data_IF_549082340095
#
_entry.id   IF_549082340095
#
_cell.length_a   1.000
_cell.length_b   1.000
_cell.length_c   1.000
_cell.angle_alpha   90.00
_cell.angle_beta   90.00
_cell.angle_gamma   90.00
#
_symmetry.space_group_name_H-M   'P 1'
#
loop_
_entity.id
_entity.type
_entity.pdbx_description
1 polymer ?
#
# COMPACT_ATOMS: atom_id res chain seq x y z
N UNK A 1 -22.37 33.45 -7.83
CA UNK A 1 -23.54 34.15 -7.50
C UNK A 1 -24.11 34.49 -8.67
N UNK A 2 -25.55 34.15 -8.84
CA UNK A 2 -25.81 34.37 -9.85
C UNK A 2 -26.02 36.31 -10.02
N UNK A 3 -25.76 36.71 -11.39
CA UNK A 3 -26.27 37.61 -11.82
C UNK A 3 -27.43 38.69 -11.73
N UNK A 4 -27.81 39.36 -11.25
CA UNK A 4 -29.01 40.31 -10.98
C UNK A 4 -28.64 41.44 -11.96
N UNK A 5 -29.76 41.36 -12.97
CA UNK A 5 -29.81 42.43 -13.67
C UNK A 5 -31.38 43.28 -13.02
N UNK A 6 -30.90 44.24 -12.55
CA UNK A 6 -32.03 45.34 -11.65
C UNK A 6 -31.52 46.88 -12.15
N UNK A 7 -33.25 47.75 -12.21
CA UNK A 7 -33.77 49.18 -12.74
C UNK A 7 -32.80 49.60 -11.97
N UNK A 8 -32.43 50.58 -12.36
CA UNK A 8 -31.46 52.20 -11.22
C UNK A 8 -32.75 52.55 -10.64
N UNK A 9 -32.86 52.61 -9.50
CA UNK A 9 -34.13 53.04 -8.92
C UNK A 9 -33.32 53.78 -7.77
N UNK A 10 -33.74 55.04 -6.74
CA UNK A 10 -33.29 56.23 -5.76
C UNK A 10 -32.60 55.51 -4.92
N UNK A 11 -33.57 54.18 -4.49
CA UNK A 11 -32.90 53.33 -3.28
C UNK A 11 -33.31 52.07 -3.59
N UNK A 12 -31.73 51.29 -4.13
CA UNK A 12 -31.55 49.95 -4.40
C UNK A 12 -31.63 48.95 -3.41
N UNK A 13 -32.06 48.05 -2.62
CA UNK A 13 -32.08 46.86 -1.51
C UNK A 13 -31.95 45.81 -2.38
N UNK A 14 -30.54 45.24 -2.81
CA UNK A 14 -29.78 44.21 -3.35
C UNK A 14 -29.85 43.25 -2.10
N UNK A 15 -31.08 41.79 -2.03
CA UNK A 15 -30.65 41.09 -1.51
C UNK A 15 -29.76 39.83 -2.85
N UNK A 16 -28.66 39.45 -2.03
CA UNK A 16 -28.40 38.21 -3.39
C UNK A 16 -28.32 37.13 -2.56
N UNK A 17 -28.95 36.19 -3.53
CA UNK A 17 -29.53 35.00 -2.79
C UNK A 17 -28.31 33.85 -2.97
N UNK A 18 -28.03 33.26 -2.40
CA UNK A 18 -26.61 32.30 -2.63
C UNK A 18 -27.07 31.65 -3.48
N UNK A 19 -26.05 31.41 -3.98
CA UNK A 19 -26.26 30.08 -5.19
C UNK A 19 -25.48 28.98 -5.11
N UNK A 20 -26.67 28.40 -4.31
CA UNK A 20 -26.29 26.85 -3.75
C UNK A 20 -26.85 26.33 -4.46
N UNK A 21 -26.10 26.16 -5.92
CA UNK A 21 -25.98 24.91 -6.51
C UNK A 21 -25.30 23.73 -5.84
N UNK A 22 -25.96 23.01 -5.24
CA UNK A 22 -25.48 21.49 -4.41
C UNK A 22 -25.25 21.05 -5.69
N UNK A 23 -24.41 20.93 -6.17
CA UNK A 23 -23.60 19.70 -7.46
C UNK A 23 -24.32 18.64 -6.54
N UNK A 24 -25.21 17.98 -7.23
CA UNK A 24 -25.75 16.64 -6.75
C UNK A 24 -24.39 15.34 -6.34
N UNK A 25 -23.88 14.81 -5.49
CA UNK A 25 -22.83 14.17 -5.65
C UNK A 25 -23.74 12.77 -6.39
N UNK A 26 -23.44 12.50 -7.36
CA UNK A 26 -24.09 11.16 -8.67
C UNK A 26 -22.78 9.83 -7.85
N UNK A 27 -23.31 9.07 -7.22
CA UNK A 27 -22.60 8.04 -7.09
C UNK A 27 -22.67 6.63 -8.01
N UNK A 28 -21.94 6.01 -8.29
CA UNK A 28 -22.07 4.67 -8.84
C UNK A 28 -22.79 3.62 -8.17
N UNK A 29 -23.43 3.13 -8.93
CA UNK A 29 -24.65 1.93 -7.78
C UNK A 29 -24.65 0.63 -9.16
N UNK A 30 -24.54 -0.38 -8.05
CA UNK A 30 -24.44 -1.88 -8.96
C UNK A 30 -25.45 -1.88 -10.39
N UNK A 31 -26.10 -1.50 -10.72
CA UNK A 31 -26.50 -1.30 -12.53
C UNK A 31 -26.82 0.33 -12.67
N UNK A 32 -26.23 1.39 -12.07
CA UNK A 32 -26.08 2.88 -12.69
C UNK A 32 -25.70 3.81 -11.92
N UNK A 33 -26.39 5.15 -12.43
CA UNK A 33 -25.38 6.01 -11.18
C UNK A 33 -26.84 6.72 -10.57
N UNK A 34 -26.83 6.33 -9.42
CA UNK A 34 -27.69 7.58 -8.29
C UNK A 34 -27.43 8.21 -7.99
N UNK A 35 -28.22 9.45 -7.49
CA UNK A 35 -27.72 10.27 -6.79
C UNK A 35 -27.43 9.96 -4.96
N UNK A 36 -26.49 10.68 -4.72
CA UNK A 36 -25.80 10.53 -2.76
C UNK A 36 -26.94 9.96 -2.08
N UNK A 37 -27.76 10.92 -2.27
CA UNK A 37 -28.93 11.55 -1.45
C UNK A 37 -29.81 10.87 -1.34
N UNK A 38 -30.60 10.02 -2.54
CA UNK A 38 -31.37 8.86 -2.84
C UNK A 38 -31.13 7.28 -2.70
N UNK A 39 -29.83 7.09 -1.84
CA UNK A 39 -28.76 5.93 -1.25
C UNK A 39 -29.41 6.14 0.20
N UNK A 40 -29.86 4.83 0.48
CA UNK A 40 -30.95 5.15 2.12
C UNK A 40 -29.62 4.44 2.93
N UNK A 41 -28.62 4.06 2.23
CA UNK A 41 -27.28 2.86 2.97
C UNK A 41 -26.05 4.09 3.31
N UNK A 42 -25.50 3.74 3.99
CA UNK A 42 -23.93 4.32 4.14
C UNK A 42 -22.76 4.12 3.56
N UNK A 43 -22.91 5.16 2.46
CA UNK A 43 -21.89 5.42 1.51
C UNK A 43 -20.66 5.83 1.47
N UNK A 44 -19.27 5.64 1.54
CA UNK A 44 -18.86 6.56 1.37
C UNK A 44 -17.44 6.93 0.26
N UNK A 45 -17.79 7.94 -0.12
CA UNK A 45 -16.86 8.19 -1.81
C UNK A 45 -15.44 8.46 -1.77
N UNK A 46 -14.13 8.24 -2.01
CA UNK A 46 -13.35 9.02 -2.32
C UNK A 46 -12.86 9.05 -3.58
N UNK A 47 -12.76 10.16 -4.59
CA UNK A 47 -12.15 11.08 -5.41
C UNK A 47 -10.79 10.67 -5.31
N UNK A 48 -10.37 10.85 -7.34
CA UNK A 48 -9.21 10.68 -7.80
C UNK A 48 -8.06 11.51 -6.92
N UNK A 49 -8.76 13.25 -6.69
CA UNK A 49 -7.68 13.84 -6.05
C UNK A 49 -7.45 13.65 -4.80
N UNK A 50 -8.06 12.69 -3.70
CA UNK A 50 -7.34 12.27 -2.88
C UNK A 50 -7.05 10.72 -3.04
N UNK A 51 -6.87 10.13 -3.91
CA UNK A 51 -6.04 9.11 -4.14
C UNK A 51 -4.65 9.20 -4.34
N UNK A 52 -4.68 10.55 -5.52
CA UNK A 52 -3.55 10.92 -6.40
C UNK A 52 -2.30 11.42 -5.38
N UNK A 53 -3.29 11.63 -4.01
CA UNK A 53 -1.77 12.13 -3.08
C UNK A 53 -1.22 11.40 -1.80
N UNK A 54 -1.70 10.16 -2.12
CA UNK A 54 -0.88 9.17 -1.36
C UNK A 54 -0.20 8.01 -2.36
N UNK A 55 1.25 8.57 -2.86
CA UNK A 55 1.99 7.50 -3.46
C UNK A 55 2.37 6.13 -2.98
N UNK A 56 1.46 5.32 -3.67
CA UNK A 56 1.11 4.02 -3.64
C UNK A 56 1.23 3.06 -4.66
N UNK A 57 1.50 1.93 -4.50
CA UNK A 57 1.47 1.24 -5.55
C UNK A 57 -0.04 0.05 -5.46
N UNK A 58 -0.51 0.83 -4.50
CA UNK A 58 -1.89 -0.18 -4.43
C UNK A 58 -3.01 0.29 -3.86
N UNK A 59 -3.81 0.55 -4.62
CA UNK A 59 -5.11 1.46 -4.17
C UNK A 59 -6.46 1.22 -2.82
N UNK A 60 -5.91 -0.30 -2.32
CA UNK A 60 -6.19 -0.51 -1.11
C UNK A 60 -5.75 0.22 -0.13
N UNK A 61 -4.19 0.55 -0.07
CA UNK A 61 -3.01 1.35 0.69
C UNK A 61 -3.50 2.67 1.05
N UNK A 62 -3.95 3.46 -0.49
CA UNK A 62 -5.10 4.69 -0.64
C UNK A 62 -5.94 4.64 0.05
N UNK A 63 -6.81 3.86 0.02
CA UNK A 63 -8.08 4.04 1.00
C UNK A 63 -8.10 4.01 2.64
N UNK A 64 -6.58 3.75 2.71
CA UNK A 64 -6.20 3.92 4.53
C UNK A 64 -7.09 5.40 4.87
N UNK A 65 -7.28 5.76 5.94
CA UNK A 65 -8.11 7.03 6.29
C UNK A 65 -8.28 7.77 5.70
N UNK A 66 -8.88 7.29 4.25
CA UNK A 66 -9.63 8.21 3.25
C UNK A 66 -11.40 7.86 3.78
N UNK A 67 -11.82 6.42 4.30
CA UNK A 67 -13.02 6.13 4.38
C UNK A 67 -13.20 5.85 6.18
N UNK A 68 -14.08 6.61 6.47
CA UNK A 68 -14.22 6.29 8.11
C UNK A 68 -14.95 4.41 7.63
N UNK A 69 -14.55 3.82 9.00
CA UNK A 69 -15.02 2.56 9.24
C UNK A 69 -14.68 1.49 8.05
N UNK A 70 -13.74 1.74 7.18
CA UNK A 70 -12.76 0.92 6.52
C UNK A 70 -11.22 0.49 7.45
N UNK A 71 -10.69 -0.10 7.14
CA UNK A 71 -9.66 -0.90 7.92
C UNK A 71 -8.82 -1.51 6.77
N UNK A 72 -7.65 -0.55 6.95
CA UNK A 72 -6.79 -1.27 5.81
C UNK A 72 -5.47 -1.94 6.67
N UNK A 73 -5.38 -3.35 6.22
CA UNK A 73 -4.23 -3.97 6.49
C UNK A 73 -3.04 -4.51 5.70
N UNK A 74 -1.84 -3.98 5.87
CA UNK A 74 -1.08 -4.62 4.90
C UNK A 74 -0.23 -5.74 5.50
N UNK A 75 -0.11 -7.25 5.11
CA UNK A 75 0.56 -7.99 5.36
C UNK A 75 1.63 -8.22 5.83
N UNK A 76 2.47 -7.16 4.73
CA UNK A 76 4.12 -7.26 4.20
C UNK A 76 4.08 -6.07 3.86
N UNK A 77 5.96 -5.71 4.23
CA UNK A 77 6.49 -4.49 3.68
C UNK A 77 6.53 -4.64 2.33
N UNK A 78 6.22 -5.46 1.84
CA UNK A 78 6.79 -5.74 0.22
C UNK A 78 5.98 -5.32 -0.46
N UNK A 79 7.11 -4.84 -1.59
CA UNK A 79 6.08 -4.22 -3.34
C UNK A 79 4.96 -5.52 -3.56
N UNK A 80 3.92 -4.81 -3.81
CA UNK A 80 2.82 -5.96 -4.24
C UNK A 80 2.18 -6.63 -2.85
N UNK A 81 2.60 -6.59 -1.96
CA UNK A 81 2.16 -7.76 -1.04
C UNK A 81 0.35 -7.21 -1.14
N UNK A 82 -0.19 -8.29 -0.46
CA UNK A 82 -2.07 -8.06 -0.37
C UNK A 82 -2.10 -6.95 0.99
N UNK A 83 -3.03 -6.42 0.46
CA UNK A 83 -3.71 -5.47 1.50
C UNK A 83 -5.02 -6.33 2.09
N UNK A 84 -5.11 -6.48 3.38
CA UNK A 84 -5.98 -6.99 3.83
C UNK A 84 -7.20 -5.98 3.67
N UNK A 85 -8.46 -5.34 3.18
CA UNK A 85 -9.39 -4.76 3.82
C UNK A 85 -10.56 -5.22 4.52
N UNK A 86 -10.99 -4.93 5.36
CA UNK A 86 -12.24 -4.29 6.24
C UNK A 86 -12.79 -3.75 6.45
N UNK A 87 -14.37 -3.98 6.39
CA UNK A 87 -15.28 -3.35 6.54
C UNK A 87 -16.08 -2.98 7.82
N UNK A 88 -16.25 -2.37 8.92
CA UNK A 88 -17.02 -2.53 10.23
C UNK A 88 -16.17 -3.68 10.94
N UNK A 89 -15.33 -4.15 10.42
CA UNK A 89 -14.64 -5.05 11.45
C UNK A 89 -14.70 -6.66 10.87
N UNK A 90 -14.65 -7.56 11.73
CA UNK A 90 -14.47 -9.24 11.01
C UNK A 90 -15.73 -9.43 10.84
N UNK A 91 -16.32 -9.81 9.99
CA UNK A 91 -17.85 -10.13 9.94
C UNK A 91 -18.29 -11.70 9.54
N UNK A 92 -17.04 -12.57 9.21
CA UNK A 92 -16.98 -13.81 9.86
C UNK A 92 -15.42 -14.62 10.33
N UNK A 93 -16.30 -15.81 11.15
CA UNK A 93 -14.22 -16.59 11.82
C UNK A 93 -14.17 -17.35 10.80
N UNK A 94 -14.89 -17.99 10.28
CA UNK A 94 -14.66 -19.39 9.53
C UNK A 94 -14.66 -18.98 7.73
N UNK A 95 -15.25 -17.85 7.23
CA UNK A 95 -15.15 -17.19 5.70
C UNK A 95 -14.27 -15.84 5.43
N UNK A 96 -13.94 -15.69 4.67
CA UNK A 96 -13.05 -14.29 4.25
C UNK A 96 -13.76 -13.02 4.53
N UNK A 97 -13.22 -12.18 5.32
CA UNK A 97 -13.93 -11.05 6.07
C UNK A 97 -13.52 -9.52 4.92
N UNK A 98 -12.46 -10.20 3.67
CA UNK A 98 -12.69 -8.98 2.34
C UNK A 98 -13.78 -8.84 1.50
N UNK A 99 -14.30 -7.39 1.76
CA UNK A 99 -15.78 -7.26 0.46
C UNK A 99 -15.54 -7.80 -1.09
N UNK A 100 -16.46 -7.38 -1.72
CA UNK A 100 -16.53 -7.76 -2.85
C UNK A 100 -15.88 -6.42 -3.47
N UNK A 101 -14.91 -6.86 -4.79
CA UNK A 101 -14.50 -5.95 -5.43
C UNK A 101 -15.51 -5.38 -6.48
N UNK A 102 -15.83 -4.83 -7.42
CA UNK A 102 -16.52 -4.49 -8.51
C UNK A 102 -15.94 -3.33 -9.22
N UNK A 103 -15.23 -3.82 -10.61
CA UNK A 103 -14.37 -2.59 -10.68
C UNK A 103 -15.38 -2.05 -12.35
N UNK A 104 -15.77 -0.97 -12.37
CA UNK A 104 -16.53 -0.40 -13.73
C UNK A 104 -17.72 -1.58 -13.72
N UNK A 105 -18.70 -1.89 -12.60
CA UNK A 105 -19.90 -2.64 -12.91
C UNK A 105 -19.81 -4.16 -12.80
N UNK A 106 -18.53 -4.95 -12.89
CA UNK A 106 -18.00 -6.22 -12.85
C UNK A 106 -17.69 -6.63 -11.58
N UNK A 107 -18.03 -7.41 -11.07
CA UNK A 107 -17.37 -8.15 -10.22
C UNK A 107 -15.96 -9.15 -10.14
N UNK A 108 -14.68 -8.81 -9.80
CA UNK A 108 -13.84 -9.13 -9.96
C UNK A 108 -13.49 -9.87 -8.43
N UNK A 109 -12.85 -11.18 -8.58
CA UNK A 109 -12.30 -11.79 -7.45
C UNK A 109 -10.90 -11.42 -6.61
N UNK A 110 -11.51 -11.54 -5.64
CA UNK A 110 -10.39 -11.06 -4.62
C UNK A 110 -9.19 -12.54 -3.76
N UNK A 111 -9.80 -13.25 -4.51
CA UNK A 111 -8.75 -14.59 -4.22
C UNK A 111 -7.82 -14.98 -4.66
N UNK A 112 -6.96 -14.98 -3.73
CA UNK A 112 -5.74 -15.35 -4.64
C UNK A 112 -5.45 -16.93 -5.31
N UNK A 113 -4.58 -15.92 -6.53
CA UNK A 113 -4.65 -16.81 -8.07
C UNK A 113 -3.45 -18.33 -7.63
N UNK A 114 -2.74 -17.71 -6.50
CA UNK A 114 -1.16 -18.47 -6.55
C UNK A 114 -1.19 -20.09 -6.10
N UNK A 115 -2.68 -20.59 -5.58
CA UNK A 115 -2.70 -21.51 -5.32
C UNK A 115 -2.44 -22.83 -6.60
N UNK A 116 -2.19 -22.67 -7.57
CA UNK A 116 -1.54 -22.83 -9.28
C UNK A 116 -0.02 -22.94 -9.19
N UNK A 117 0.63 -22.46 -8.50
CA UNK A 117 2.26 -23.20 -8.60
C UNK A 117 2.88 -23.54 -7.14
N UNK A 118 3.14 -25.24 -6.75
CA UNK A 118 3.77 -25.42 -6.20
C UNK A 118 3.52 -25.56 -4.25
N UNK A 119 3.03 -26.67 -3.58
CA UNK A 119 2.53 -27.07 -2.80
C UNK A 119 3.71 -26.31 -1.53
N UNK A 120 4.73 -25.97 -2.09
CA UNK A 120 5.99 -25.69 -1.38
C UNK A 120 6.60 -24.92 -1.09
N UNK A 121 5.65 -23.65 -2.20
CA UNK A 121 5.62 -22.62 -2.00
C UNK A 121 4.99 -21.86 -0.41
N UNK A 122 5.56 -21.23 0.31
CA UNK A 122 5.46 -20.47 1.43
C UNK A 122 4.38 -19.16 0.70
N UNK A 123 3.16 -19.48 0.70
CA UNK A 123 2.26 -18.65 -0.21
C UNK A 123 2.74 -17.06 -0.34
N UNK A 124 3.30 -16.39 -1.13
CA UNK A 124 2.81 -14.83 -1.39
C UNK A 124 1.79 -14.89 -2.35
N UNK A 125 0.62 -14.49 -1.71
CA UNK A 125 -0.72 -14.36 -2.67
C UNK A 125 -0.66 -13.24 -3.66
N UNK A 126 -0.18 -13.54 -5.01
CA UNK A 126 -0.33 -12.22 -6.31
C UNK A 126 -1.94 -11.39 -5.63
N UNK A 127 -1.88 -10.61 -5.36
CA UNK A 127 -3.05 -9.87 -5.27
C UNK A 127 -3.77 -9.25 -6.81
N UNK A 128 -5.02 -9.62 -7.60
CA UNK A 128 -5.09 -9.86 -8.42
C UNK A 128 -6.01 -8.26 -9.19
N UNK A 129 -6.03 -7.55 -7.75
CA UNK A 129 -6.12 -6.07 -7.68
C UNK A 129 -5.07 -4.89 -7.71
N UNK A 130 -3.68 -5.70 -7.93
CA UNK A 130 -2.28 -5.08 -8.19
C UNK A 130 -2.56 -4.70 -9.80
N UNK A 131 -2.80 -5.19 -10.41
CA UNK A 131 -3.15 -5.10 -11.95
C UNK A 131 -3.55 -3.67 -11.90
N UNK A 132 -4.36 -3.01 -11.04
CA UNK A 132 -5.38 -1.92 -11.25
C UNK A 132 -4.28 -0.92 -11.48
N UNK A 133 -3.67 0.35 -11.65
CA UNK A 133 -3.40 1.43 -12.14
C UNK A 133 -4.13 2.37 -11.25
N UNK A 134 -3.83 2.76 -10.01
CA UNK A 134 -4.32 3.93 -8.69
C UNK A 134 -4.57 5.10 -9.79
N UNK A 135 -4.08 5.21 -10.64
CA UNK A 135 -3.85 6.76 -11.03
C UNK A 135 -5.18 6.58 -12.33
N UNK A 136 -5.73 5.24 -12.95
CA UNK A 136 -6.74 5.11 -13.99
C UNK A 136 -7.71 5.46 -12.78
N UNK A 137 -7.97 5.57 -11.34
CA UNK A 137 -8.88 5.33 -11.01
C UNK A 137 -9.96 6.72 -10.56
N UNK A 138 -11.04 6.65 -11.04
CA UNK A 138 -11.89 8.40 -11.00
C UNK A 138 -12.41 8.25 -9.74
N UNK A 139 -13.01 6.86 -9.28
CA UNK A 139 -13.51 7.38 -7.81
C UNK A 139 -13.39 6.10 -6.99
N UNK A 140 -13.60 5.86 -5.57
CA UNK A 140 -13.95 4.55 -4.89
C UNK A 140 -14.76 4.82 -3.90
N UNK A 141 -16.47 3.77 -4.59
CA UNK A 141 -17.27 4.14 -3.58
C UNK A 141 -17.83 2.82 -2.52
N UNK A 142 -17.59 2.53 -1.13
CA UNK A 142 -17.69 1.78 -0.26
C UNK A 142 -18.99 2.02 0.30
N UNK A 143 -19.54 0.71 -0.09
CA UNK A 143 -20.55 0.39 0.21
C UNK A 143 -20.38 -0.44 1.64
N UNK A 144 -21.39 0.04 2.49
CA UNK A 144 -20.68 -0.38 4.12
C UNK A 144 -22.50 -1.23 5.06
N UNK A 145 -23.20 -0.88 3.75
CA UNK A 145 -24.19 -0.90 4.63
C UNK A 145 -25.06 -2.90 3.55
N UNK A 146 -25.85 -3.38 3.96
CA UNK A 146 -26.36 -4.43 3.15
C UNK A 146 -27.79 -3.95 2.76
N UNK A 147 -28.14 -2.93 2.55
CA UNK A 147 -28.77 -2.71 2.02
C UNK A 147 -28.84 -1.65 0.71
N UNK A 148 -27.33 -0.82 0.44
CA UNK A 148 -26.55 -1.17 -0.36
C UNK A 148 -26.08 -2.02 -1.07
N UNK A 149 -25.13 -3.44 -0.66
CA UNK A 149 -24.89 -4.44 -0.85
C UNK A 149 -26.02 -5.43 -1.58
N UNK A 150 -26.99 -5.45 -1.02
CA UNK A 150 -27.96 -6.60 -1.18
C UNK A 150 -27.87 -6.86 -2.65
N UNK A 151 -28.04 -6.17 -3.43
CA UNK A 151 -27.62 -6.23 -5.14
C UNK A 151 -26.59 -7.36 -5.80
N UNK A 152 -26.05 -7.57 -5.17
CA UNK A 152 -24.81 -8.09 -5.20
C UNK A 152 -24.87 -9.42 -4.31
N UNK A 153 -25.73 -9.59 -3.85
CA UNK A 153 -26.46 -10.92 -3.03
C UNK A 153 -25.27 -11.49 -2.00
N UNK A 154 -25.52 -12.63 -1.53
CA UNK A 154 -24.28 -13.29 -0.62
C UNK A 154 -22.85 -12.85 -0.66
N UNK A 155 -22.41 -12.69 -1.82
CA UNK A 155 -20.62 -12.64 -2.05
C UNK A 155 -20.66 -10.82 -1.28
N UNK A 156 -21.95 -9.87 -1.21
CA UNK A 156 -21.38 -8.56 -0.74
C UNK A 156 -21.42 -8.74 0.73
N UNK A 157 -21.66 -10.01 1.90
CA UNK A 157 -22.02 -9.92 3.47
C UNK A 157 -20.91 -8.85 4.28
N UNK A 158 -19.74 -8.95 3.32
CA UNK A 158 -18.79 -7.89 4.10
C UNK A 158 -18.48 -6.78 3.32
N UNK A 159 -19.39 -6.04 3.01
CA UNK A 159 -19.55 -5.01 1.87
C UNK A 159 -19.05 -4.81 0.98
N UNK A 160 -19.26 -4.04 -0.04
CA UNK A 160 -18.75 -3.77 -1.33
C UNK A 160 -17.91 -2.71 -2.03
N UNK A 161 -16.42 -2.55 -2.45
CA UNK A 161 -15.49 -1.69 -2.61
C UNK A 161 -16.01 -1.74 -4.32
N UNK A 162 -16.44 -0.11 -4.65
CA UNK A 162 -16.83 -0.48 -6.29
C UNK A 162 -15.53 0.99 -6.76
N UNK A 163 -14.98 0.39 -7.90
CA UNK A 163 -14.41 1.38 -8.31
C UNK A 163 -14.60 2.00 -9.45
N UNK A 164 -14.54 2.40 -9.83
CA UNK A 164 -15.19 3.49 -11.51
C UNK A 164 -14.12 3.97 -11.62
N UNK A 165 -13.88 3.56 -12.80
CA UNK A 165 -12.39 4.32 -13.43
C UNK A 165 -12.48 5.42 -14.93
N UNK A 166 -11.02 5.83 -14.83
CA UNK A 166 -11.47 7.11 -15.66
C UNK A 166 -12.20 7.11 -17.10
N UNK A 167 -12.95 7.71 -17.24
CA UNK A 167 -13.70 7.40 -18.67
C UNK A 167 -13.20 9.00 -19.57
N UNK A 168 -13.41 8.99 -21.02
CA UNK A 168 -13.24 10.15 -21.66
C UNK A 168 -14.54 10.95 -21.48
N UNK A 169 -13.92 12.03 -21.74
CA UNK A 169 -15.52 13.46 -21.57
C UNK A 169 -15.18 13.86 -22.92
N UNK A 170 -16.38 14.92 -23.34
CA UNK A 170 -16.44 15.46 -24.56
C UNK A 170 -15.92 16.82 -23.87
N UNK A 171 -15.01 17.09 -25.56
CA UNK A 171 -14.07 18.42 -25.49
C UNK A 171 -13.02 18.02 -26.07
N UNK A 172 -12.33 18.95 -26.15
CA UNK A 172 -10.91 18.85 -26.84
C UNK A 172 -9.73 17.69 -25.91
N UNK A 173 -8.96 17.13 -27.04
CA UNK A 173 -8.34 15.95 -26.04
C UNK A 173 -7.21 16.79 -25.29
N UNK A 174 -7.38 15.98 -24.36
CA UNK A 174 -6.10 16.14 -23.02
C UNK A 174 -5.21 15.29 -22.90
N UNK A 175 -3.81 15.40 -22.90
CA UNK A 175 -2.81 14.62 -22.70
C UNK A 175 -2.16 14.99 -21.06
N UNK A 176 -2.19 14.25 -20.11
CA UNK A 176 -1.68 14.33 -19.12
C UNK A 176 -0.48 13.48 -19.17
N UNK A 177 0.46 13.88 -18.43
CA UNK A 177 1.94 13.00 -17.93
C UNK A 177 2.28 13.26 -16.51
N UNK A 178 2.51 11.75 -16.23
CA UNK A 178 2.69 12.31 -14.44
C UNK A 178 3.81 11.71 -14.47
N UNK A 179 4.79 12.24 -13.86
CA UNK A 179 5.81 11.45 -13.33
C UNK A 179 6.12 11.54 -11.94
N UNK A 180 6.35 10.34 -11.03
CA UNK A 180 6.52 10.55 -9.19
C UNK A 180 8.14 9.88 -9.22
N UNK A 181 9.03 10.17 -8.53
CA UNK A 181 10.06 9.73 -7.45
C UNK A 181 10.31 9.89 -6.64
N UNK A 182 9.87 8.50 -6.04
CA UNK A 182 9.93 8.57 -4.11
C UNK A 182 10.94 7.96 -3.46
N UNK A 183 11.39 7.90 -2.14
CA UNK A 183 12.55 7.29 -1.69
C UNK A 183 11.83 7.06 -0.44
N UNK A 184 11.98 5.88 0.21
CA UNK A 184 12.02 5.34 1.43
C UNK A 184 12.97 4.67 2.53
N UNK A 185 13.15 4.99 3.53
CA UNK A 185 14.19 3.85 4.14
C UNK A 185 13.41 3.66 5.67
N UNK A 186 14.65 2.68 6.39
CA UNK A 186 13.85 1.89 7.36
C UNK A 186 14.47 2.95 8.54
N UNK A 187 12.73 3.48 8.88
CA UNK A 187 12.95 4.49 10.21
C UNK A 187 13.51 4.20 11.54
N UNK A 188 14.77 5.22 11.80
CA UNK A 188 14.74 4.74 13.03
C UNK A 188 14.03 4.09 14.12
N UNK A 189 14.61 3.18 14.93
CA UNK A 189 13.49 2.47 16.06
C UNK A 189 13.95 3.69 16.85
N UNK A 190 14.46 4.09 17.41
CA UNK A 190 15.04 4.79 18.27
C UNK A 190 15.65 4.08 19.18
N UNK A 191 16.13 3.26 19.09
CA UNK A 191 16.80 2.23 20.05
C UNK A 191 18.27 1.83 19.32
N UNK A 192 19.48 1.88 20.28
CA UNK A 192 20.45 2.00 20.05
C UNK A 192 20.70 0.33 19.85
N UNK A 193 21.40 -0.33 18.71
CA UNK A 193 21.75 -1.85 19.02
C UNK A 193 22.79 -2.15 19.60
N UNK A 194 23.13 -3.02 20.09
CA UNK A 194 24.73 -3.32 20.89
C UNK A 194 25.54 -4.24 19.69
N UNK A 195 26.75 -3.14 19.54
CA UNK A 195 27.54 -3.55 18.71
C UNK A 195 28.38 -4.83 19.34
N UNK A 196 29.09 -5.56 18.16
CA UNK A 196 29.43 -6.85 18.59
C UNK A 196 30.45 -6.66 20.19
N UNK A 197 30.93 -5.50 19.99
CA UNK A 197 32.26 -5.74 21.92
C UNK A 197 31.01 -5.26 22.90
N UNK A 198 30.04 -4.48 23.03
CA UNK A 198 29.13 -4.58 23.64
C UNK A 198 28.20 -6.12 24.05
N UNK A 199 27.54 -6.96 23.10
CA UNK A 199 27.03 -7.69 23.25
C UNK A 199 27.98 -9.00 23.50
N UNK A 200 29.12 -9.07 23.18
CA UNK A 200 30.57 -9.87 23.66
C UNK A 200 30.68 -10.08 25.16
N UNK A 201 30.81 -8.52 26.08
CA UNK A 201 30.89 -8.20 27.16
C UNK A 201 29.65 -9.08 27.77
N UNK A 202 28.43 -8.15 27.15
CA UNK A 202 27.43 -9.29 28.35
C UNK A 202 27.30 -10.14 28.61
N UNK A 203 27.62 -11.00 27.17
CA UNK A 203 27.89 -12.45 27.42
C UNK A 203 28.99 -12.74 28.55
N UNK A 204 30.61 -12.20 28.23
CA UNK A 204 31.39 -12.73 29.10
C UNK A 204 31.12 -12.30 30.34
N UNK A 205 30.42 -10.89 30.69
CA UNK A 205 30.25 -10.84 32.20
C UNK A 205 29.44 -12.28 32.67
N UNK A 206 28.93 -12.38 32.30
CA UNK A 206 27.66 -13.31 32.79
C UNK A 206 27.89 -14.93 32.84
N UNK A 207 29.39 -15.30 32.39
CA UNK A 207 30.19 -16.90 32.10
C UNK A 207 31.13 -16.15 33.60
N UNK A 208 31.75 -14.80 33.24
CA UNK A 208 32.48 -14.98 34.04
C UNK A 208 31.96 -14.61 35.72
N UNK A 209 31.16 -13.95 36.07
CA UNK A 209 30.26 -13.69 37.13
C UNK A 209 30.27 -15.42 37.67
N UNK A 210 29.64 -16.53 36.80
CA UNK A 210 29.30 -17.54 37.08
C UNK A 210 31.01 -18.55 37.42
N UNK A 211 31.82 -18.08 36.78
CA UNK A 211 33.56 -18.86 37.47
C UNK A 211 33.69 -18.15 38.76
N UNK A 212 33.88 -16.92 38.51
CA UNK A 212 33.40 -16.70 39.70
C UNK A 212 33.12 -16.90 41.29
N UNK A 213 31.48 -17.19 40.80
CA UNK A 213 30.65 -17.68 42.16
C UNK A 213 31.01 -19.60 42.14
N UNK A 214 31.86 -19.83 41.04
CA UNK A 214 32.37 -21.28 41.26
C UNK A 214 33.58 -21.88 42.00
N UNK A 215 33.85 -20.29 42.21
CA UNK A 215 35.53 -20.13 43.37
C UNK A 215 37.02 -20.31 42.01
N UNK A 216 37.07 -19.99 40.98
CA UNK A 216 37.84 -19.67 39.88
C UNK A 216 38.48 -18.36 40.45
N UNK A 217 39.45 -18.30 40.35
CA UNK A 217 40.49 -16.84 40.07
C UNK A 217 39.97 -16.22 39.50
N UNK A 218 39.87 -14.57 39.70
CA UNK A 218 39.66 -13.67 38.40
C UNK A 218 40.16 -13.82 37.28
N UNK A 219 41.62 -14.63 37.06
CA UNK A 219 42.59 -14.41 36.15
C UNK A 219 41.71 -16.12 35.62
N UNK A 220 41.58 -16.99 36.07
CA UNK A 220 41.62 -18.30 35.61
C UNK A 220 39.70 -17.82 34.84
N UNK A 221 38.95 -17.41 35.92
CA UNK A 221 37.67 -16.96 35.43
C UNK A 221 37.79 -15.86 33.95
N UNK A 222 38.45 -14.95 33.87
CA UNK A 222 38.59 -14.00 32.66
C UNK A 222 38.97 -15.16 31.19
N UNK A 223 39.71 -16.37 31.42
CA UNK A 223 40.36 -17.05 30.61
C UNK A 223 39.08 -17.96 29.86
N UNK A 224 38.37 -18.66 31.15
CA UNK A 224 37.48 -19.19 31.02
C UNK A 224 35.94 -18.64 30.03
N UNK A 225 35.68 -17.60 30.66
CA UNK A 225 34.71 -17.03 30.21
C UNK A 225 35.14 -16.33 28.44
N UNK A 226 36.08 -16.13 28.42
CA UNK A 226 36.48 -15.56 26.94
C UNK A 226 36.42 -16.71 26.03
N UNK A 227 36.65 -17.90 26.64
CA UNK A 227 36.74 -19.24 25.96
C UNK A 227 34.72 -19.49 25.60
N UNK A 228 34.65 -19.64 26.51
CA UNK A 228 32.83 -19.87 26.59
C UNK A 228 31.71 -19.16 25.56
N UNK A 229 32.47 -17.89 25.19
CA UNK A 229 31.50 -16.62 24.75
C UNK A 229 31.98 -16.90 23.40
N UNK A 230 33.29 -17.56 22.89
CA UNK A 230 34.06 -17.79 21.64
C UNK A 230 33.22 -19.42 21.14
N UNK A 231 33.08 -20.20 22.18
CA UNK A 231 32.38 -21.47 21.54
C UNK A 231 31.58 -21.48 21.89
N UNK A 232 30.53 -20.13 21.96
CA UNK A 232 29.43 -20.05 22.00
C UNK A 232 29.01 -20.04 20.34
N UNK A 233 29.88 -18.58 20.18
CA UNK A 233 29.66 -18.04 18.89
C UNK A 233 30.42 -18.86 17.77
N UNK A 234 31.43 -20.21 18.18
CA UNK A 234 32.02 -20.87 17.02
C UNK A 234 32.85 -19.96 15.88
N UNK A 235 33.76 -18.67 16.95
CA UNK A 235 34.09 -17.53 16.11
C UNK A 235 34.55 -16.74 17.63
N UNK A 236 35.77 -15.87 16.96
CA UNK A 236 36.23 -14.63 17.92
C UNK A 236 36.49 -13.99 16.93
N UNK A 237 35.18 -12.64 17.41
CA UNK A 237 35.41 -11.61 16.88
C UNK A 237 36.45 -10.48 16.94
N UNK A 238 37.15 -10.58 18.03
CA UNK A 238 38.21 -9.88 18.35
C UNK A 238 39.85 -10.43 17.78
N UNK A 239 40.38 -9.32 17.42
CA UNK A 239 42.13 -9.52 17.25
C UNK A 239 42.95 -10.71 18.18
N UNK A 240 42.64 -10.69 19.44
CA UNK A 240 42.88 -11.47 20.65
C UNK A 240 42.64 -12.64 20.86
N UNK A 241 42.80 -13.56 21.41
CA UNK A 241 41.42 -14.91 22.28
C UNK A 241 40.90 -14.53 23.68
N UNK A 242 41.86 -13.51 24.12
CA UNK A 242 41.16 -13.29 25.51
C UNK A 242 41.34 -11.40 25.62
N UNK A 243 40.02 -10.71 24.87
CA UNK A 243 39.61 -9.43 24.31
C UNK A 243 39.10 -8.73 25.93
N UNK A 244 38.43 -9.44 26.87
CA UNK A 244 38.02 -8.92 28.39
C UNK A 244 38.89 -9.58 29.31
N UNK A 245 38.82 -8.75 30.55
CA UNK A 245 39.57 -9.20 31.35
C UNK A 245 38.75 -8.69 32.59
N UNK A 246 39.20 -9.06 34.00
CA UNK A 246 38.60 -8.66 35.05
C UNK A 246 36.59 -8.71 34.91
N UNK A 247 36.13 -8.18 35.59
CA UNK A 247 34.59 -7.38 35.67
C UNK A 247 34.35 -7.12 34.02
N UNK A 248 34.85 -7.26 32.62
CA UNK A 248 34.77 -7.13 31.12
C UNK A 248 34.91 -5.86 31.64
N UNK A 249 36.11 -5.59 31.19
CA UNK A 249 37.61 -4.59 30.65
C UNK A 249 38.34 -5.10 29.83
N UNK A 250 37.92 -4.24 28.99
CA UNK A 250 38.62 -4.66 27.40
C UNK A 250 39.81 -4.77 27.41
N UNK A 251 40.65 -5.62 27.14
CA UNK A 251 42.35 -6.00 27.37
C UNK A 251 42.68 -4.81 26.32
N UNK A 252 43.61 -3.97 26.80
CA UNK A 252 45.07 -3.27 26.21
C UNK A 252 45.21 -3.85 24.42
N UNK A 253 44.76 -2.79 23.28
CA UNK A 253 44.79 -3.71 22.13
C UNK A 253 44.25 -4.70 21.67
N UNK A 254 42.66 -4.76 22.27
CA UNK A 254 41.77 -5.92 21.78
C UNK A 254 41.23 -4.94 20.85
N UNK A 255 40.67 -5.24 19.57
CA UNK A 255 39.98 -4.94 18.68
C UNK A 255 38.91 -5.64 17.93
N UNK A 256 37.83 -5.36 17.85
CA UNK A 256 36.65 -6.10 17.11
C UNK A 256 37.19 -5.76 15.96
N UNK A 257 37.03 -6.96 15.20
CA UNK A 257 37.09 -7.15 13.64
C UNK A 257 36.33 -7.45 12.79
N UNK A 258 35.27 -7.72 13.86
CA UNK A 258 33.69 -7.96 13.08
C UNK A 258 32.66 -7.01 13.87
N UNK A 259 32.19 -6.26 13.41
CA UNK A 259 31.19 -5.76 13.72
C UNK A 259 29.91 -5.41 12.46
N UNK A 260 29.17 -6.47 12.43
CA UNK A 260 28.18 -6.17 11.25
C UNK A 260 26.45 -5.60 11.78
N UNK A 261 26.34 -4.97 11.14
CA UNK A 261 24.90 -4.41 11.39
C UNK A 261 24.28 -4.96 10.44
N UNK A 262 23.34 -6.12 10.84
CA UNK A 262 22.14 -6.87 9.96
C UNK A 262 21.20 -5.64 9.75
N UNK A 263 21.11 -4.56 10.25
CA UNK A 263 19.93 -3.75 9.56
C UNK A 263 20.33 -3.25 8.30
N UNK A 264 21.39 -2.92 8.45
CA UNK A 264 22.17 -2.19 6.89
C UNK A 264 22.66 -3.24 5.83
N UNK A 265 22.59 -4.58 6.09
CA UNK A 265 23.05 -5.16 5.85
C UNK A 265 21.92 -6.02 4.78
N UNK A 266 20.35 -6.50 5.91
CA UNK A 266 19.30 -6.53 5.00
C UNK A 266 18.34 -5.79 4.65
N UNK A 267 18.53 -4.39 5.14
CA UNK A 267 17.42 -3.36 4.44
C UNK A 267 18.77 -1.94 3.71
N UNK A 268 17.61 -1.83 2.77
CA UNK A 268 18.54 -0.61 1.79
C UNK A 268 17.33 0.80 1.82
N UNK A 269 17.93 1.76 1.57
CA UNK A 269 16.81 2.71 1.13
C UNK A 269 16.41 2.19 -0.42
N UNK A 270 15.27 2.31 -0.67
CA UNK A 270 14.37 1.47 -1.65
C UNK A 270 13.59 2.99 -2.45
N UNK A 271 13.91 2.88 -3.79
CA UNK A 271 13.29 3.91 -4.89
C UNK A 271 12.13 3.80 -5.41
N UNK A 272 10.76 4.38 -5.60
CA UNK A 272 10.06 4.02 -6.24
C UNK A 272 10.11 4.96 -7.50
N UNK A 273 9.89 4.42 -8.64
CA UNK A 273 9.38 5.78 -9.81
C UNK A 273 8.04 4.79 -10.55
N UNK A 274 7.43 6.22 -10.85
CA UNK A 274 6.48 5.91 -11.36
C UNK A 274 5.81 6.88 -12.93
N UNK A 275 5.52 6.82 -13.64
CA UNK A 275 5.34 7.44 -15.08
C UNK A 275 4.14 7.15 -15.63
N UNK A 276 3.17 7.93 -15.63
CA UNK A 276 1.84 7.99 -16.20
C UNK A 276 1.55 9.15 -17.59
N UNK A 277 1.13 8.45 -18.87
CA UNK A 277 0.89 8.98 -19.79
C UNK A 277 -0.64 9.03 -19.94
N UNK A 278 -1.81 9.34 -19.97
CA UNK A 278 -3.23 9.38 -20.50
C UNK A 278 -3.69 10.76 -21.25
N UNK A 279 -4.20 9.98 -22.02
CA UNK A 279 -4.94 10.53 -23.26
C UNK A 279 -6.44 10.53 -23.09
N UNK A 280 -7.35 11.66 -22.92
CA UNK A 280 -8.57 11.73 -22.99
C UNK A 280 -9.26 12.59 -23.99
N UNK A 281 -10.75 12.58 -24.36
CA UNK A 281 -11.44 13.64 -25.09
C UNK A 281 -12.67 12.81 -25.97
N UNK A 282 -13.46 13.82 -26.76
CA UNK A 282 -14.40 13.01 -27.48
C UNK A 282 -15.12 14.10 -27.99
N UNK A 283 -16.38 14.05 -28.26
CA UNK A 283 -17.38 14.55 -28.69
C UNK A 283 -19.01 14.10 -28.31
N UNK A 284 -20.12 14.64 -28.15
CA UNK A 284 -21.13 14.30 -27.45
C UNK A 284 -21.50 12.25 -28.37
N UNK A 285 -21.02 12.48 -29.31
CA UNK A 285 -21.47 10.86 -29.73
C UNK A 285 -20.18 9.62 -29.19
N UNK A 286 -18.93 10.61 -29.19
CA UNK A 286 -17.90 9.36 -28.81
C UNK A 286 -17.06 9.78 -27.72
N UNK A 287 -16.79 9.47 -26.84
CA UNK A 287 -15.50 9.75 -25.82
C UNK A 287 -14.58 8.48 -25.46
N UNK A 288 -13.60 8.84 -25.70
CA UNK A 288 -12.23 7.63 -25.00
C UNK A 288 -11.19 8.13 -24.27
N UNK A 289 -10.96 7.36 -23.72
CA UNK A 289 -9.26 7.48 -22.57
C UNK A 289 -8.57 6.51 -22.49
N UNK A 290 -7.40 6.71 -22.72
CA UNK A 290 -6.55 5.73 -22.88
C UNK A 290 -5.50 6.49 -21.90
N UNK A 291 -4.55 4.96 -21.66
CA UNK A 291 -3.59 5.55 -20.24
C UNK A 291 -2.17 4.44 -20.53
N UNK A 292 -1.13 4.35 -20.38
CA UNK A 292 -0.56 3.96 -20.57
C UNK A 292 0.51 4.36 -18.84
N UNK A 293 1.02 3.23 -18.12
CA UNK A 293 1.71 3.73 -16.81
C UNK A 293 2.82 2.63 -16.80
N UNK A 294 3.81 2.74 -16.30
CA UNK A 294 4.90 1.89 -16.28
C UNK A 294 5.59 2.64 -14.27
N UNK A 295 5.51 1.62 -13.55
CA UNK A 295 5.91 1.39 -12.02
C UNK A 295 6.62 0.77 -11.30
N UNK A 296 8.05 0.93 -11.25
CA UNK A 296 9.28 0.34 -10.60
C UNK A 296 9.80 0.77 -9.08
N UNK A 297 9.17 -0.06 -8.32
CA UNK A 297 9.42 -0.13 -6.83
C UNK A 297 10.04 -1.16 -6.22
N UNK A 298 11.36 -0.46 -5.63
CA UNK A 298 12.16 -1.16 -4.27
C UNK A 298 12.00 -1.26 -3.61
N UNK A 299 12.10 -2.52 -2.72
CA UNK A 299 11.64 -3.17 -1.54
C UNK A 299 13.02 -2.56 -0.45
N UNK A 300 12.52 -2.34 0.62
CA UNK A 300 13.26 -2.03 1.80
C UNK A 300 14.08 -3.14 1.70
N UNK A 301 13.62 -4.87 1.73
CA UNK A 301 14.60 -5.88 2.19
C UNK A 301 15.32 -5.53 0.48
N UNK A 302 16.79 -6.27 0.73
CA UNK A 302 17.61 -6.52 0.02
C UNK A 302 16.30 -7.64 -1.05
N UNK A 303 17.09 -7.61 -2.36
CA UNK A 303 16.66 -8.88 -3.12
C UNK A 303 14.70 -9.04 -3.48
N UNK A 304 13.57 -8.20 -3.17
CA UNK A 304 12.84 -7.55 -3.06
C UNK A 304 12.46 -6.15 -3.45
N UNK A 305 11.75 -6.51 -5.34
CA UNK A 305 11.60 -5.42 -6.19
C UNK A 305 9.99 -5.45 -6.98
N UNK A 306 8.93 -4.91 -7.34
CA UNK A 306 8.06 -4.95 -7.91
C UNK A 306 8.34 -3.94 -9.15
N UNK A 307 7.79 -4.51 -10.41
CA UNK A 307 7.60 -3.90 -11.70
C UNK A 307 6.26 -3.85 -12.55
N UNK A 308 5.71 -2.85 -12.77
CA UNK A 308 4.24 -2.94 -13.58
C UNK A 308 4.18 -1.87 -14.85
N UNK A 309 3.87 -2.79 -15.68
CA UNK A 309 3.52 -2.08 -17.03
C UNK A 309 1.94 -2.58 -17.13
N UNK A 310 1.36 -1.23 -17.79
CA UNK A 310 -0.21 -0.82 -17.36
C UNK A 310 -0.60 -0.75 -18.72
N UNK A 311 -1.78 -0.65 -19.21
CA UNK A 311 -2.19 0.11 -20.54
C UNK A 311 -3.71 -0.29 -20.13
N UNK A 312 -4.43 1.21 -20.45
CA UNK A 312 -6.15 0.90 -20.04
C UNK A 312 -6.67 1.74 -21.68
N UNK A 313 -7.71 1.22 -22.15
CA UNK A 313 -8.82 1.73 -22.71
C UNK A 313 -10.08 1.87 -22.59
N UNK A 314 -10.71 2.39 -22.53
CA UNK A 314 -12.45 2.99 -22.23
C UNK A 314 -12.77 4.10 -23.65
N UNK A 315 -13.41 3.55 -24.24
CA UNK A 315 -14.00 3.96 -25.57
C UNK A 315 -15.40 3.76 -25.82
N UNK A 316 -16.41 4.79 -25.53
CA UNK A 316 -17.77 4.89 -25.97
C UNK A 316 -18.14 5.66 -26.58
N UNK A 317 -19.16 4.88 -27.45
CA UNK A 317 -19.93 5.79 -28.68
C UNK A 317 -21.58 5.44 -28.79
N UNK A 318 -22.48 6.37 -28.68
CA UNK A 318 -23.86 7.06 -29.33
C UNK A 318 -24.11 6.48 -30.22
N UNK A 319 -23.93 5.44 -31.20
CA UNK A 319 -24.79 4.65 -32.23
C UNK A 319 -26.15 5.43 -33.02
N UNK A 320 -27.22 5.43 -31.59
CA UNK A 320 -28.37 5.86 -31.93
C UNK A 320 -28.91 6.73 -30.43
N UNK A 321 -29.83 7.02 -30.27
CA UNK A 321 -29.89 7.92 -29.20
C UNK A 321 -30.48 7.21 -27.91
N UNK A 322 -31.09 5.37 -28.47
CA UNK A 322 -31.28 4.44 -27.78
C UNK A 322 -30.06 3.69 -27.67
N UNK A 323 -29.35 3.83 -28.37
CA UNK A 323 -28.27 2.38 -28.56
C UNK A 323 -26.60 3.20 -27.99
N UNK A 324 -25.82 3.11 -26.97
CA UNK A 324 -24.18 2.98 -27.17
C UNK A 324 -23.76 1.83 -27.16
N UNK A 325 -22.02 1.81 -27.12
CA UNK A 325 -21.73 0.94 -27.69
C UNK A 325 -20.47 1.15 -26.59
N UNK A 326 -20.00 0.54 -26.02
CA UNK A 326 -18.74 0.63 -25.04
C UNK A 326 -17.76 -0.45 -24.70
N UNK A 327 -16.39 0.22 -25.03
CA UNK A 327 -15.67 -1.42 -24.89
C UNK A 327 -14.67 -0.58 -23.53
N UNK A 328 -14.43 -1.55 -22.52
CA UNK A 328 -13.34 -1.19 -21.42
C UNK A 328 -12.08 -2.82 -21.65
N UNK A 329 -11.17 -1.79 -21.66
CA UNK A 329 -9.88 -3.00 -21.69
C UNK A 329 -9.02 -2.35 -20.82
N UNK A 330 -8.68 -3.60 -19.66
CA UNK A 330 -7.25 -3.37 -18.74
C UNK A 330 -5.89 -4.25 -19.44
N UNK A 331 -5.24 -4.18 -19.46
CA UNK A 331 -3.70 -4.96 -19.54
C UNK A 331 -2.78 -4.58 -18.34
N UNK A 332 -2.34 -5.83 -17.93
CA UNK A 332 -1.29 -5.69 -16.95
C UNK A 332 -0.08 -6.29 -17.41
N UNK A 333 1.02 -6.05 -17.23
CA UNK A 333 2.11 -6.84 -16.96
C UNK A 333 2.85 -6.66 -15.29
N UNK A 334 3.18 -7.72 -14.74
CA UNK A 334 3.53 -7.41 -12.90
C UNK A 334 4.84 -8.37 -13.10
N UNK A 335 5.56 -7.93 -12.56
CA UNK A 335 6.82 -8.75 -12.38
C UNK A 335 7.09 -8.40 -11.10
N UNK A 336 7.54 -9.23 -10.36
CA UNK A 336 7.70 -9.45 -9.12
C UNK A 336 8.63 -10.16 -8.89
N UNK A 337 10.04 -9.62 -8.50
CA UNK A 337 10.95 -10.59 -7.67
C UNK A 337 10.88 -10.77 -6.04
N UNK A 338 11.33 -11.96 -5.52
CA UNK A 338 11.59 -12.16 -3.95
C UNK A 338 12.68 -13.51 -3.92
N UNK A 339 13.92 -12.60 -3.67
CA UNK A 339 14.99 -13.85 -3.37
C UNK A 339 14.01 -13.97 -1.82
N UNK A 340 14.00 -15.32 -1.67
CA UNK A 340 13.84 -16.28 -0.41
C UNK A 340 15.30 -15.92 -0.36
N UNK A 341 15.93 -15.23 0.73
CA UNK A 341 16.60 -15.97 1.80
C UNK A 341 17.02 -16.92 2.16
#
# INVERSE_FOLDING_TARGET
MKSQELDVKSNLHISLKPDTETLDEVVVVAYGAAKKNSLTGSVATVKSDALEKVPTASFEKALQGLSAGVQVESQSGQPGSVSQVRIRGIGSMSASSQPLYVIDGVPVSSKNISKVADEDSYGTSVNPLSNLNPNDIESISVLKDASAASLYGSRAANGVVMITTKQGASGQAKIEFKAQVSSSHLPSNGYDLMSSTEHYKTYYKGFYTQNISDGMTSEAASIAANASVQDMYKANPFNMANPFTGEGILASGAKAMINTDYLDELFKTATTQQYDLSISGGSDKSKYFISLGYMDQDGLAVGSDLSRYSARINVSSKIKPWAEIGVTSTMSVNEQDRKST
#
